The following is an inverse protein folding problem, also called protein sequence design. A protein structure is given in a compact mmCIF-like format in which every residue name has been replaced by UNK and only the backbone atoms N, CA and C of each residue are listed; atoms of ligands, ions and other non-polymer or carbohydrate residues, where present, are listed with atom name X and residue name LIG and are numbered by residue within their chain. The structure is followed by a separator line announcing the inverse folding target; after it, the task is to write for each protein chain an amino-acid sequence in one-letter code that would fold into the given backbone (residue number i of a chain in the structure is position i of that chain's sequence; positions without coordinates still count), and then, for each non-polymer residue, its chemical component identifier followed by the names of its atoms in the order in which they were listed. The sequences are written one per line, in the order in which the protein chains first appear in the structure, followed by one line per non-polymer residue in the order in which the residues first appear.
data_IF_907497814541
#
_entry.id   IF_907497814541
#
_cell.length_a   1.000
_cell.length_b   1.000
_cell.length_c   1.000
_cell.angle_alpha   90.00
_cell.angle_beta   90.00
_cell.angle_gamma   90.00
#
_symmetry.space_group_name_H-M   'P 1'
#
loop_
_entity.id
_entity.type
_entity.pdbx_description
1 polymer ?
#
# COMPACT_ATOMS: atom_id res chain seq x y z
N UNK A 1 -4.46 12.02 14.05
CA UNK A 1 -3.82 13.55 13.54
C UNK A 1 -3.61 13.48 12.68
N UNK A 2 -4.54 14.98 11.98
CA UNK A 2 -4.21 15.61 10.97
C UNK A 2 -2.50 16.67 10.35
N UNK A 3 -1.56 16.38 9.65
CA UNK A 3 -0.55 17.15 9.62
C UNK A 3 -0.89 18.16 8.22
N UNK A 4 -0.24 19.20 8.13
CA UNK A 4 -0.21 19.95 6.96
C UNK A 4 0.92 19.33 5.77
N UNK A 5 0.47 18.98 4.20
CA UNK A 5 0.66 18.49 3.53
C UNK A 5 1.71 20.02 3.04
N UNK A 6 2.22 21.07 3.45
CA UNK A 6 2.90 22.33 2.92
C UNK A 6 4.03 22.19 4.14
N UNK A 7 5.42 21.98 3.97
CA UNK A 7 6.44 22.10 4.18
C UNK A 7 6.94 23.04 5.93
N UNK A 8 6.50 24.14 5.33
CA UNK A 8 6.49 25.61 6.47
C UNK A 8 4.83 25.33 7.29
N UNK A 9 4.07 25.14 6.92
CA UNK A 9 2.87 25.04 7.92
C UNK A 9 3.03 23.81 8.51
N UNK A 10 4.02 22.33 8.52
CA UNK A 10 3.93 21.37 9.24
C UNK A 10 5.42 21.70 10.12
N UNK A 11 6.17 22.97 9.70
CA UNK A 11 6.87 23.25 10.93
C UNK A 11 6.61 24.03 12.22
N UNK A 12 5.57 24.74 11.93
CA UNK A 12 4.69 25.56 12.49
C UNK A 12 3.66 24.86 13.43
N UNK A 13 3.81 22.94 13.01
CA UNK A 13 2.43 22.28 14.05
C UNK A 13 3.14 22.53 15.63
N UNK A 14 2.60 22.92 16.72
CA UNK A 14 3.00 22.49 18.42
C UNK A 14 2.80 20.90 18.46
N UNK A 15 4.29 20.36 18.01
CA UNK A 15 4.42 19.02 18.25
C UNK A 15 5.78 18.69 18.96
N UNK A 16 6.22 17.92 19.17
CA UNK A 16 7.69 17.49 20.18
C UNK A 16 8.94 17.34 19.12
N UNK A 17 9.71 18.17 19.25
CA UNK A 17 11.06 18.36 18.20
C UNK A 17 11.15 17.28 17.90
N UNK A 18 11.48 16.45 18.93
CA UNK A 18 11.37 14.33 18.31
C UNK A 18 10.50 13.99 17.23
N UNK A 19 9.04 14.07 17.66
CA UNK A 19 7.93 14.23 16.63
C UNK A 19 8.34 14.69 15.42
N UNK A 20 8.85 16.40 15.10
CA UNK A 20 8.88 16.63 14.16
C UNK A 20 10.17 15.55 13.31
N UNK A 21 10.80 15.45 13.81
CA UNK A 21 12.70 15.39 13.52
C UNK A 21 12.13 13.73 12.72
N UNK A 22 11.33 12.86 13.52
CA UNK A 22 10.39 11.48 13.05
C UNK A 22 9.95 11.62 11.95
N UNK A 23 8.78 12.30 11.64
CA UNK A 23 8.14 12.90 10.89
C UNK A 23 8.47 13.05 9.04
N UNK A 24 9.78 14.62 9.18
CA UNK A 24 10.39 14.82 7.91
C UNK A 24 11.45 13.73 7.72
N UNK A 25 11.95 12.60 8.70
CA UNK A 25 12.62 11.82 8.54
C UNK A 25 11.53 10.74 7.81
N UNK A 26 10.60 10.32 7.94
CA UNK A 26 9.52 9.77 7.45
C UNK A 26 9.45 10.06 5.71
N UNK A 27 8.96 11.28 5.63
CA UNK A 27 8.95 12.42 4.27
C UNK A 27 10.19 11.92 3.72
N UNK A 28 10.75 12.05 3.90
CA UNK A 28 12.20 11.41 3.07
C UNK A 28 12.36 10.07 2.42
N UNK A 29 11.91 8.76 2.94
CA UNK A 29 12.34 7.89 3.01
C UNK A 29 11.06 7.21 2.63
N UNK A 30 9.56 7.33 2.65
CA UNK A 30 8.78 6.73 1.71
C UNK A 30 8.22 7.21 0.96
N UNK A 31 7.14 6.64 0.20
CA UNK A 31 6.96 6.80 -1.23
C UNK A 31 5.41 6.85 -0.49
N UNK A 32 4.58 8.16 -1.31
CA UNK A 32 3.33 7.89 -0.85
C UNK A 32 2.73 6.82 -1.74
N UNK A 33 1.66 6.33 -0.87
CA UNK A 33 0.70 5.43 -1.45
C UNK A 33 -0.09 5.74 -3.62
N UNK A 34 0.12 4.39 -4.15
CA UNK A 34 0.15 4.41 -5.60
C UNK A 34 -1.33 5.28 -5.27
N UNK A 35 -1.82 6.10 -6.27
CA UNK A 35 -3.46 6.55 -6.32
C UNK A 35 -3.98 5.56 -7.78
N UNK A 36 -3.96 4.70 -7.47
CA UNK A 36 -4.14 3.73 -8.35
C UNK A 36 -5.95 2.96 -7.92
N UNK A 37 -6.60 3.12 -8.59
CA UNK A 37 -8.26 2.23 -8.07
C UNK A 37 -8.02 1.16 -7.28
N UNK A 38 -7.38 0.19 -8.02
CA UNK A 38 -7.00 -1.31 -7.26
C UNK A 38 -5.64 -1.16 -5.79
N UNK A 39 -5.80 0.05 -5.09
CA UNK A 39 -4.49 0.03 -3.95
C UNK A 39 -4.79 -1.00 -3.17
N UNK A 40 -6.27 -1.07 -2.48
CA UNK A 40 -6.95 -1.79 -1.88
C UNK A 40 -6.47 -3.27 -1.47
N UNK A 41 -6.00 -3.47 -3.47
CA UNK A 41 -6.17 -4.90 -3.79
C UNK A 41 -4.82 -5.41 -3.14
N UNK A 42 -3.16 -4.42 -3.58
CA UNK A 42 -2.02 -4.30 -3.45
C UNK A 42 -2.12 -4.43 -1.67
N UNK A 43 -2.40 -4.09 -0.82
CA UNK A 43 -2.68 -3.82 0.68
C UNK A 43 -2.88 -5.16 0.82
N UNK A 44 -4.17 -5.76 0.99
CA UNK A 44 -4.61 -7.29 0.82
C UNK A 44 -3.55 -8.45 0.91
N UNK A 45 -3.24 -8.53 -0.93
CA UNK A 45 -2.38 -9.58 -1.30
C UNK A 45 -0.39 -9.03 -0.25
N UNK A 46 -0.43 -8.11 -0.02
CA UNK A 46 0.91 -8.35 0.94
C UNK A 46 -0.01 -8.56 2.79
N UNK A 47 -0.76 -7.91 2.96
CA UNK A 47 -1.02 -9.11 4.12
C UNK A 47 -1.78 -9.74 4.02
N UNK A 48 -1.66 -10.76 3.26
CA UNK A 48 -1.65 -12.13 2.86
C UNK A 48 -0.10 -12.70 2.70
N UNK A 49 0.43 -12.36 2.27
CA UNK A 49 1.88 -12.55 2.46
C UNK A 49 2.62 -12.33 4.21
N UNK A 50 2.43 -11.52 4.72
CA UNK A 50 2.77 -10.99 6.16
C UNK A 50 2.17 -12.49 7.30
N UNK A 51 0.77 -12.48 6.83
CA UNK A 51 0.09 -13.19 7.71
C UNK A 51 0.27 -14.78 7.48
N UNK A 52 0.88 -15.35 6.39
CA UNK A 52 1.36 -16.35 6.12
C UNK A 52 2.68 -16.74 6.76
N UNK A 53 3.22 -15.86 6.35
CA UNK A 53 5.05 -15.82 6.90
C UNK A 53 5.07 -15.93 8.46
N UNK A 54 3.63 -14.96 9.18
CA UNK A 54 3.88 -15.02 10.63
C UNK A 54 3.26 -15.87 11.31
N UNK A 55 2.02 -16.47 10.63
CA UNK A 55 1.26 -17.55 11.55
C UNK A 55 1.32 -19.05 10.98
N UNK A 56 1.53 -19.21 9.63
CA UNK A 56 2.34 -20.73 8.75
C UNK A 56 3.97 -20.42 9.18
N UNK A 57 4.43 -19.73 9.68
CA UNK A 57 5.91 -20.28 9.42
C UNK A 57 6.53 -20.05 7.76
N UNK A 58 5.65 -19.85 6.69
CA UNK A 58 6.57 -19.93 5.35
C UNK A 58 7.92 -19.03 5.19
N UNK A 59 8.47 -19.46 4.25
CA UNK A 59 9.54 -18.84 3.75
C UNK A 59 9.11 -16.98 3.33
N UNK A 60 9.20 -15.66 4.23
CA UNK A 60 8.59 -14.83 3.52
C UNK A 60 8.52 -14.55 1.60
N UNK A 61 10.15 -14.77 0.94
CA UNK A 61 9.94 -14.64 0.05
C UNK A 61 9.28 -15.43 -0.90
N UNK A 62 9.21 -16.68 -0.52
CA UNK A 62 8.04 -17.67 -1.03
C UNK A 62 6.31 -16.79 -0.86
N UNK A 63 6.48 -16.98 0.16
CA UNK A 63 5.03 -15.90 0.23
C UNK A 63 4.86 -14.86 -0.42
N UNK A 64 5.32 -14.01 -0.26
CA UNK A 64 5.06 -12.59 -1.62
C UNK A 64 5.24 -13.32 -2.67
N UNK A 65 6.04 -13.67 -3.03
CA UNK A 65 5.54 -14.52 -4.74
C UNK A 65 4.76 -14.93 -4.99
N UNK A 66 4.02 -15.86 -4.13
CA UNK A 66 2.72 -16.06 -4.31
C UNK A 66 1.80 -14.95 -4.25
N UNK A 67 1.58 -14.61 -3.45
CA UNK A 67 0.91 -13.54 -3.26
C UNK A 67 0.99 -12.19 -4.54
N UNK A 68 1.92 -11.77 -5.27
CA UNK A 68 1.94 -10.95 -6.45
C UNK A 68 1.93 -12.08 -7.61
N UNK A 69 1.96 -13.55 -7.58
CA UNK A 69 1.57 -14.27 -8.67
C UNK A 69 -0.42 -14.04 -8.37
N UNK A 70 -1.12 -14.17 -7.67
CA UNK A 70 -2.22 -14.16 -6.87
C UNK A 70 -2.94 -12.88 -7.21
N UNK A 71 -2.10 -12.03 -7.05
CA UNK A 71 -2.92 -10.20 -7.20
C UNK A 71 -2.95 -10.45 -8.94
N UNK A 72 -1.66 -10.61 -9.46
CA UNK A 72 -2.24 -10.62 -11.16
C UNK A 72 -2.86 -11.47 -11.46
N UNK A 73 -3.44 -12.62 -11.46
CA UNK A 73 -4.51 -13.33 -11.70
C UNK A 73 -5.64 -12.89 -11.29
N UNK A 74 -5.67 -11.90 -10.15
CA UNK A 74 -7.20 -11.38 -10.30
C UNK A 74 -7.58 -10.51 -10.76
N UNK A 75 -6.17 -9.51 -10.92
CA UNK A 75 -6.43 -8.48 -11.76
C UNK A 75 -6.31 -8.63 -13.54
N UNK A 76 -6.14 -9.92 -13.71
CA UNK A 76 -6.06 -10.34 -15.10
C UNK A 76 -7.81 -10.52 -15.40
N UNK A 77 -8.47 -11.24 -13.96
CA UNK A 77 -9.21 -11.47 -14.19
C UNK A 77 -10.42 -10.42 -14.13
N UNK A 78 -10.46 -8.93 -13.17
CA UNK A 78 -10.79 -8.43 -13.34
C UNK A 78 -11.25 -7.24 -14.85
N UNK A 79 -9.93 -7.43 -15.27
CA UNK A 79 -9.65 -6.62 -16.88
C UNK A 79 -10.65 -7.27 -17.55
N UNK A 80 -10.85 -8.39 -17.70
CA UNK A 80 -11.75 -8.76 -18.42
C UNK A 80 -12.56 -8.51 -18.03
N UNK A 81 -13.46 -9.02 -16.46
CA UNK A 81 -15.17 -8.53 -16.38
C UNK A 81 -15.48 -7.18 -16.64
N UNK A 82 -14.29 -5.98 -16.33
CA UNK A 82 -14.85 -4.88 -16.87
C UNK A 82 -15.31 -4.56 -18.15
N UNK A 83 -13.83 -5.30 -19.36
CA UNK A 83 -14.34 -5.23 -20.70
C UNK A 83 -15.52 -6.05 -21.01
N UNK A 84 -15.79 -7.14 -20.52
CA UNK A 84 -17.12 -7.41 -20.64
C UNK A 84 -18.68 -6.61 -20.33
N UNK A 85 -18.29 -6.02 -19.30
CA UNK A 85 -19.17 -4.98 -18.79
C UNK A 85 -18.93 -3.82 -19.82
N UNK A 86 -17.98 -3.19 -19.97
CA UNK A 86 -18.01 -2.15 -20.74
C UNK A 86 -18.44 -2.63 -22.18
N UNK A 87 -18.22 -3.60 -22.95
CA UNK A 87 -19.00 -3.86 -23.93
C UNK A 87 -20.48 -4.40 -24.57
N UNK A 88 -21.26 -4.27 -23.25
CA UNK A 88 -22.38 -4.42 -22.73
C UNK A 88 -23.50 -3.33 -22.72
N UNK A 89 -22.31 -1.70 -22.15
CA UNK A 89 -23.24 -0.53 -22.21
C UNK A 89 -23.40 -0.39 -23.33
#
# INVERSE_FOLDING_TARGET
MWLPANKEALAKVNIEDDAKRTFYGQLSHSEPAPYAINVAVLYRYVKFAVDKSILQNADPKEAILEAAKEMNDEMARRKKEYSRLLANL
#
